data_IF_932299829616
#
_entry.id   IF_932299829616
#
_cell.length_a   1.000
_cell.length_b   1.000
_cell.length_c   1.000
_cell.angle_alpha   90.00
_cell.angle_beta   90.00
_cell.angle_gamma   90.00
#
_symmetry.space_group_name_H-M   'P 1'
#
loop_
_entity.id
_entity.type
_entity.pdbx_description
1 polymer ?
#
# COMPACT_ATOMS: atom_id res chain seq x y z
N UNK A 1 -2.57 -21.12 -15.05
CA UNK A 1 -3.03 -19.75 -14.70
C UNK A 1 -1.63 -19.09 -14.88
N UNK A 2 -1.94 -17.67 -16.14
CA UNK A 2 -0.98 -16.96 -16.41
C UNK A 2 -0.19 -16.10 -15.89
N UNK A 3 0.80 -15.74 -16.56
CA UNK A 3 1.65 -14.48 -16.10
C UNK A 3 1.64 -13.33 -15.96
N UNK A 4 0.21 -13.00 -15.65
CA UNK A 4 -0.27 -11.60 -15.42
C UNK A 4 -0.33 -11.45 -13.70
N UNK A 5 -0.79 -12.91 -13.47
CA UNK A 5 -1.60 -12.66 -11.98
C UNK A 5 -0.34 -12.13 -11.07
N UNK A 6 0.63 -12.75 -10.65
CA UNK A 6 1.79 -11.61 -9.35
C UNK A 6 1.98 -10.59 -9.88
N UNK A 7 2.16 -10.80 -10.92
CA UNK A 7 2.70 -9.09 -11.69
C UNK A 7 1.51 -7.95 -11.30
N UNK A 8 0.50 -8.80 -11.45
CA UNK A 8 -0.45 -7.35 -11.28
C UNK A 8 -1.00 -7.51 -9.58
N UNK A 9 -0.42 -8.43 -8.82
CA UNK A 9 -1.08 -7.78 -7.47
C UNK A 9 -0.29 -6.42 -7.10
N UNK A 10 1.01 -5.81 -8.34
CA UNK A 10 1.72 -4.84 -7.56
C UNK A 10 1.41 -3.60 -8.50
N UNK A 11 1.07 -4.27 -9.63
CA UNK A 11 1.00 -3.28 -10.93
C UNK A 11 -0.66 -2.61 -11.19
N UNK A 12 -1.61 -3.42 -10.45
CA UNK A 12 -2.70 -3.13 -10.10
C UNK A 12 -2.94 -1.23 -9.32
N UNK A 13 -1.77 -0.95 -8.55
CA UNK A 13 -1.48 0.22 -8.12
C UNK A 13 -0.69 1.03 -8.88
N UNK A 14 0.81 0.67 -9.24
CA UNK A 14 1.92 1.21 -9.61
C UNK A 14 2.24 1.29 -10.93
N UNK A 15 1.81 1.59 -11.96
CA UNK A 15 3.01 1.25 -13.20
C UNK A 15 3.09 2.48 -13.93
N UNK A 16 4.31 3.11 -14.13
CA UNK A 16 4.95 3.26 -14.99
C UNK A 16 6.33 4.28 -15.25
N UNK A 17 7.57 4.36 -15.96
CA UNK A 17 8.73 4.19 -16.11
C UNK A 17 9.98 4.94 -15.03
N UNK A 18 11.04 5.60 -15.86
CA UNK A 18 12.65 5.39 -15.11
C UNK A 18 12.97 6.36 -15.29
N UNK A 19 14.55 6.73 -14.92
CA UNK A 19 15.49 6.55 -13.96
C UNK A 19 16.77 7.78 -13.49
N UNK A 20 16.41 7.47 -12.28
CA UNK A 20 17.96 7.81 -11.24
C UNK A 20 18.35 9.27 -11.03
N UNK A 21 19.52 9.65 -10.15
CA UNK A 21 20.26 9.35 -9.06
C UNK A 21 20.69 10.17 -7.85
N UNK A 22 20.70 9.35 -6.82
CA UNK A 22 22.01 9.19 -5.45
C UNK A 22 21.99 10.72 -5.01
N UNK A 23 22.41 10.68 -3.93
CA UNK A 23 23.31 11.20 -2.47
C UNK A 23 22.29 11.33 -1.32
N UNK A 24 23.18 11.00 -0.32
CA UNK A 24 22.97 11.91 1.11
C UNK A 24 24.40 11.84 1.99
N UNK A 25 24.27 12.00 3.51
CA UNK A 25 24.99 11.85 4.87
C UNK A 25 24.45 12.69 6.07
N UNK A 26 24.53 11.33 7.15
CA UNK A 26 23.91 11.93 8.59
C UNK A 26 24.92 12.08 9.99
N UNK A 27 24.31 12.58 11.08
CA UNK A 27 25.29 12.79 12.33
C UNK A 27 24.50 12.33 13.36
N UNK A 28 24.97 12.34 14.54
CA UNK A 28 24.66 11.19 15.65
C UNK A 28 23.82 12.08 16.62
N UNK A 29 23.18 10.69 17.37
CA UNK A 29 21.94 10.85 17.79
C UNK A 29 21.41 11.34 19.45
N UNK A 30 20.28 11.37 20.30
CA UNK A 30 20.41 12.07 21.26
C UNK A 30 18.92 11.17 21.98
N UNK A 31 19.11 10.01 22.92
CA UNK A 31 18.41 9.79 24.48
C UNK A 31 16.88 8.97 23.73
N UNK A 32 17.01 7.61 23.85
CA UNK A 32 16.03 6.82 23.51
C UNK A 32 14.32 7.63 23.37
N UNK A 33 14.23 8.05 24.74
CA UNK A 33 12.59 8.28 24.91
C UNK A 33 12.38 9.88 24.13
N UNK A 34 13.47 10.55 24.14
CA UNK A 34 13.04 11.53 23.47
C UNK A 34 13.54 11.80 21.72
N UNK A 35 14.21 10.34 21.83
CA UNK A 35 14.91 9.90 20.45
C UNK A 35 13.52 9.49 19.67
N UNK A 36 12.64 8.56 20.28
CA UNK A 36 11.48 8.31 19.41
C UNK A 36 10.80 9.42 19.29
N UNK A 37 10.28 10.41 20.36
CA UNK A 37 9.17 11.20 19.93
C UNK A 37 9.66 12.04 18.77
N UNK A 38 10.71 12.37 18.95
CA UNK A 38 11.70 12.95 17.96
C UNK A 38 11.51 12.41 16.46
N UNK A 39 11.61 10.86 16.51
CA UNK A 39 11.93 10.08 15.04
C UNK A 39 10.35 10.18 14.82
N UNK A 40 9.20 9.80 15.31
CA UNK A 40 8.18 9.84 14.82
C UNK A 40 7.04 11.60 14.41
N UNK A 41 7.76 12.39 15.55
CA UNK A 41 7.75 13.90 14.47
C UNK A 41 8.32 14.03 13.68
N UNK A 42 9.60 13.70 12.98
CA UNK A 42 10.32 13.19 11.71
C UNK A 42 9.47 12.46 10.94
N UNK A 43 9.01 11.54 11.47
CA UNK A 43 8.08 10.94 10.26
C UNK A 43 7.12 12.05 9.95
N UNK A 44 6.40 12.35 10.62
CA UNK A 44 5.35 13.64 10.50
C UNK A 44 5.96 14.28 9.58
N UNK A 45 7.18 15.04 9.66
CA UNK A 45 7.69 16.10 8.77
C UNK A 45 7.76 15.54 7.49
N UNK A 46 8.18 14.49 7.40
CA UNK A 46 8.55 13.49 6.24
C UNK A 46 7.10 13.26 5.23
N UNK A 47 6.00 12.50 6.44
CA UNK A 47 4.84 12.87 5.62
C UNK A 47 4.02 13.99 4.98
N UNK A 48 4.30 15.19 5.94
CA UNK A 48 4.01 16.14 5.11
C UNK A 48 5.08 16.80 4.15
N UNK A 49 5.63 16.64 3.84
CA UNK A 49 7.14 17.07 2.43
C UNK A 49 6.66 15.91 1.79
N UNK A 50 6.52 14.83 1.62
CA UNK A 50 6.00 13.71 0.70
C UNK A 50 4.56 14.12 0.12
N UNK A 51 3.94 14.99 0.75
CA UNK A 51 2.53 15.45 0.32
C UNK A 51 2.64 16.56 -0.36
N UNK A 52 3.70 17.14 -0.08
CA UNK A 52 3.82 18.55 -0.21
C UNK A 52 4.86 17.98 -2.20
N UNK A 53 4.83 16.89 -2.58
CA UNK A 53 5.64 16.57 -3.70
C UNK A 53 7.06 16.17 -3.64
N UNK A 54 7.62 16.40 -2.27
CA UNK A 54 9.15 16.23 -2.33
C UNK A 54 8.78 14.89 -2.42
N UNK A 55 9.86 13.88 -3.12
CA UNK A 55 10.01 12.54 -3.65
C UNK A 55 11.05 11.68 -2.59
N UNK A 56 12.17 12.83 -2.37
CA UNK A 56 13.15 12.01 -1.65
C UNK A 56 11.95 11.76 -0.02
N UNK A 57 11.34 12.27 0.54
CA UNK A 57 10.78 12.01 1.70
C UNK A 57 9.85 11.06 1.64
N UNK A 58 9.75 10.45 0.29
CA UNK A 58 8.93 9.31 -0.01
C UNK A 58 9.96 8.22 0.37
N UNK A 59 11.34 8.23 -0.17
CA UNK A 59 11.95 7.34 -0.09
C UNK A 59 12.42 7.14 1.55
N UNK A 60 12.68 8.33 2.13
CA UNK A 60 12.95 8.07 3.42
C UNK A 60 12.10 7.77 4.35
N UNK A 61 10.46 7.87 3.85
CA UNK A 61 9.46 6.81 4.51
C UNK A 61 9.54 5.39 4.54
N UNK A 62 10.08 5.52 3.11
CA UNK A 62 10.02 3.77 3.20
C UNK A 62 11.31 3.22 3.92
N UNK A 63 12.39 3.46 4.15
CA UNK A 63 13.39 3.32 4.80
C UNK A 63 12.55 3.57 6.48
N UNK A 64 11.95 4.35 7.04
CA UNK A 64 11.10 4.55 8.36
C UNK A 64 10.54 2.87 8.40
N UNK A 65 9.38 2.56 7.10
CA UNK A 65 8.32 1.65 7.01
C UNK A 65 9.82 0.15 7.38
N UNK A 66 10.42 0.10 6.71
CA UNK A 66 11.70 -1.07 7.26
C UNK A 66 12.17 -1.15 7.73
N UNK A 67 12.82 0.04 8.83
CA UNK A 67 14.28 -0.03 10.03
C UNK A 67 12.97 0.06 11.45
N UNK A 68 11.91 0.76 11.12
CA UNK A 68 10.46 0.91 12.25
C UNK A 68 11.14 2.46 12.90
N UNK A 69 12.21 3.17 12.44
CA UNK A 69 12.60 4.45 13.06
C UNK A 69 11.22 5.43 13.03
N UNK A 70 10.65 5.54 14.03
CA UNK A 70 9.20 6.41 14.37
C UNK A 70 7.68 5.97 13.52
N UNK A 71 8.33 4.80 13.07
CA UNK A 71 6.63 4.14 12.63
C UNK A 71 6.95 2.44 13.13
N UNK A 72 5.59 1.40 13.06
CA UNK A 72 5.93 -0.01 13.33
C UNK A 72 6.06 -0.25 11.76
N UNK A 73 7.68 -1.49 11.50
CA UNK A 73 7.67 -1.72 10.44
C UNK A 73 6.80 -2.65 10.13
N UNK A 74 6.47 -1.86 8.60
CA UNK A 74 5.95 -2.81 7.37
C UNK A 74 6.31 -3.14 5.97
N UNK A 75 6.16 -3.83 5.78
CA UNK A 75 6.61 -4.32 4.36
C UNK A 75 5.74 -3.86 2.90
N UNK A 76 4.32 -3.56 3.19
CA UNK A 76 3.60 -2.83 2.41
C UNK A 76 3.72 -1.22 2.68
N UNK A 77 3.81 -0.82 3.54
CA UNK A 77 3.82 0.45 3.88
C UNK A 77 5.08 1.32 3.16
N UNK A 78 6.38 0.17 3.63
CA UNK A 78 7.66 0.74 2.94
C UNK A 78 7.64 0.57 1.20
N UNK A 79 7.16 -0.14 0.94
CA UNK A 79 6.76 -0.86 -0.75
C UNK A 79 5.62 0.05 -0.98
N UNK A 80 4.91 0.88 -0.74
CA UNK A 80 4.07 1.59 -1.14
C UNK A 80 4.40 3.04 -1.33
N UNK A 81 5.32 3.48 -0.26
CA UNK A 81 6.44 4.63 -0.26
C UNK A 81 7.61 4.54 -1.34
N UNK A 82 7.74 3.37 -1.70
CA UNK A 82 9.49 3.00 -2.33
C UNK A 82 8.81 3.61 -3.84
N UNK A 83 7.71 2.79 -4.15
CA UNK A 83 7.02 3.21 -5.76
C UNK A 83 6.35 4.24 -5.55
N UNK A 84 6.29 4.97 -4.70
CA UNK A 84 5.47 6.06 -5.10
C UNK A 84 6.92 7.29 -4.92
N UNK A 85 8.22 6.96 -4.67
CA UNK A 85 9.41 7.61 -4.96
C UNK A 85 10.09 7.11 -5.95
N UNK A 86 9.42 5.90 -6.66
CA UNK A 86 9.85 5.30 -8.28
C UNK A 86 9.12 5.96 -9.55
N UNK A 87 8.39 6.51 -8.96
CA UNK A 87 7.10 6.85 -9.76
C UNK A 87 7.85 8.94 -9.95
N UNK A 88 8.17 9.68 -8.88
CA UNK A 88 8.35 10.69 -8.82
C UNK A 88 10.00 11.33 -9.26
N UNK A 89 10.83 10.10 -9.35
CA UNK A 89 11.76 10.15 -9.83
C UNK A 89 12.73 9.10 -10.92
N UNK A 90 11.52 8.37 -11.79
CA UNK A 90 12.13 6.88 -12.29
C UNK A 90 12.69 5.96 -11.91
N UNK A 91 13.45 5.74 -10.20
CA UNK A 91 13.56 5.03 -9.70
C UNK A 91 13.12 3.60 -9.71
N UNK A 92 13.83 2.58 -10.19
CA UNK A 92 13.51 1.34 -10.53
C UNK A 92 12.79 0.59 -9.74
N UNK A 93 11.81 -0.20 -9.54
CA UNK A 93 11.20 -0.49 -8.17
C UNK A 93 12.58 -1.73 -7.78
N UNK A 94 12.90 -2.61 -8.57
CA UNK A 94 14.10 -3.38 -8.23
C UNK A 94 15.21 -3.11 -7.29
N UNK A 95 15.59 -1.54 -7.53
CA UNK A 95 16.45 -1.18 -6.77
C UNK A 95 16.12 -1.02 -5.27
N UNK A 96 14.82 -1.51 -5.07
CA UNK A 96 14.68 -1.60 -3.30
C UNK A 96 15.19 -2.86 -3.24
N UNK A 97 15.79 -3.67 -3.67
CA UNK A 97 16.69 -5.15 -2.90
C UNK A 97 18.26 -4.95 -2.52
N UNK A 98 18.99 -3.51 -3.22
CA UNK A 98 19.94 -3.02 -2.81
C UNK A 98 20.03 -2.80 -1.36
N UNK A 99 18.89 -2.57 -0.36
CA UNK A 99 18.92 -1.94 0.81
C UNK A 99 18.40 -2.66 1.88
N UNK A 100 18.55 -4.22 1.55
CA UNK A 100 18.62 -5.17 2.09
C UNK A 100 19.64 -6.68 2.01
N UNK A 101 20.06 -7.22 3.14
CA UNK A 101 20.90 -8.65 3.63
C UNK A 101 20.35 -9.80 2.50
N UNK A 102 21.30 -10.54 1.90
CA UNK A 102 20.84 -11.11 1.09
C UNK A 102 19.68 -12.65 1.26
N UNK A 103 19.82 -12.60 2.88
CA UNK A 103 19.20 -13.49 3.52
C UNK A 103 17.65 -13.19 4.08
N UNK A 104 17.70 -11.87 3.85
CA UNK A 104 16.58 -11.31 4.68
C UNK A 104 15.03 -11.92 3.89
N UNK A 105 14.52 -12.22 5.36
CA UNK A 105 12.80 -12.50 4.36
C UNK A 105 12.16 -11.82 3.57
N UNK A 106 12.29 -10.45 3.36
CA UNK A 106 11.92 -9.78 2.33
C UNK A 106 12.13 -9.88 0.85
N UNK A 107 13.73 -9.97 0.90
CA UNK A 107 14.12 -10.47 -0.57
C UNK A 107 13.60 -11.90 -1.10
N UNK A 108 13.37 -13.13 -0.20
CA UNK A 108 12.82 -14.08 -0.57
C UNK A 108 11.30 -14.49 -0.88
N UNK A 109 10.43 -12.82 -0.39
CA UNK A 109 9.32 -13.49 -0.69
C UNK A 109 9.29 -12.21 -1.99
N UNK A 110 10.08 -11.04 -1.70
CA UNK A 110 10.26 -10.51 -3.34
C UNK A 110 10.82 -11.28 -4.67
N UNK A 111 11.83 -11.86 -4.35
CA UNK A 111 12.13 -13.11 -5.64
C UNK A 111 10.87 -14.17 -5.98
N UNK A 112 10.16 -14.73 -4.32
CA UNK A 112 9.14 -15.24 -5.19
C UNK A 112 8.02 -14.76 -5.42
N UNK A 113 7.67 -13.40 -5.89
CA UNK A 113 6.68 -12.79 -6.53
C UNK A 113 6.72 -11.97 -7.78
N UNK A 114 8.71 -12.28 -8.20
CA UNK A 114 8.96 -12.47 -9.60
C UNK A 114 8.34 -13.60 -10.80
N UNK A 115 8.59 -14.82 -9.75
CA UNK A 115 8.18 -15.71 -11.02
C UNK A 115 6.84 -15.48 -11.27
N UNK A 116 6.48 -15.79 -12.48
CA UNK A 116 5.25 -15.67 -13.59
C UNK A 116 4.04 -16.43 -13.00
N UNK A 117 4.56 -17.67 -12.08
CA UNK A 117 3.20 -17.93 -10.91
C UNK A 117 3.65 -18.58 -9.94
N UNK A 118 3.36 -18.95 -9.03
CA UNK A 118 3.47 -19.51 -7.27
C UNK A 118 3.71 -20.97 -7.65
N UNK A 119 3.33 -21.48 -8.85
CA UNK A 119 3.67 -22.67 -9.34
C UNK A 119 5.12 -22.76 -9.73
N UNK A 120 5.37 -21.86 -10.09
CA UNK A 120 7.05 -22.10 -10.66
C UNK A 120 7.90 -21.53 -9.60
N UNK A 121 7.32 -21.66 -8.25
CA UNK A 121 8.01 -21.29 -6.90
C UNK A 121 9.04 -22.24 -6.71
N UNK A 122 9.98 -21.86 -6.11
CA UNK A 122 11.52 -22.94 -5.39
C UNK A 122 11.21 -23.48 -4.30
N UNK A 123 10.64 -24.58 -3.97
CA UNK A 123 10.59 -25.26 -2.64
C UNK A 123 11.49 -25.07 -2.06
N UNK A 124 12.64 -24.55 -2.18
CA UNK A 124 14.33 -24.74 -1.69
C UNK A 124 13.69 -23.64 -0.63
N UNK A 125 13.60 -21.92 -1.70
CA UNK A 125 13.42 -20.95 -1.05
C UNK A 125 11.71 -20.93 0.37
N UNK A 126 11.04 -21.58 -0.61
CA UNK A 126 9.81 -21.50 0.75
C UNK A 126 10.12 -22.51 1.82
N UNK A 127 10.93 -23.09 1.75
CA UNK A 127 11.52 -23.88 3.41
C UNK A 127 12.72 -23.33 3.77
N UNK A 128 13.68 -22.20 2.96
CA UNK A 128 14.31 -21.26 3.87
C UNK A 128 13.44 -20.04 4.26
N UNK A 129 12.26 -19.91 3.64
CA UNK A 129 11.28 -18.79 4.21
C UNK A 129 10.73 -19.42 5.31
N UNK A 130 10.30 -20.71 5.40
CA UNK A 130 9.67 -21.22 6.64
C UNK A 130 10.30 -20.87 8.11
N UNK A 131 11.72 -21.22 8.16
CA UNK A 131 13.09 -21.07 8.97
C UNK A 131 12.98 -20.02 9.60
N UNK A 132 12.45 -18.73 8.48
CA UNK A 132 12.92 -17.39 8.77
C UNK A 132 11.73 -16.56 8.73
N UNK A 133 10.49 -16.73 8.22
CA UNK A 133 9.43 -15.74 8.52
C UNK A 133 8.38 -16.98 8.66
N UNK A 134 7.72 -18.36 9.48
CA UNK A 134 6.90 -19.03 9.44
C UNK A 134 5.19 -18.65 8.87
N UNK A 135 4.94 -17.30 9.34
CA UNK A 135 3.88 -16.39 9.12
C UNK A 135 4.03 -15.86 7.43
N UNK A 136 4.73 -15.72 6.93
CA UNK A 136 4.88 -15.31 5.13
C UNK A 136 4.52 -16.53 5.09
N UNK A 137 5.83 -17.75 5.00
CA UNK A 137 5.64 -19.42 4.18
C UNK A 137 4.02 -19.73 4.49
N UNK A 138 3.46 -19.88 5.58
CA UNK A 138 1.85 -20.22 5.32
C UNK A 138 1.03 -19.41 4.46
N UNK A 139 0.95 -17.85 4.67
CA UNK A 139 0.42 -16.92 3.48
C UNK A 139 0.84 -17.75 2.19
N UNK A 140 1.63 -17.91 1.74
CA UNK A 140 2.68 -18.44 0.56
C UNK A 140 1.98 -19.53 -0.01
N UNK A 141 1.84 -20.43 0.29
CA UNK A 141 1.44 -21.79 0.76
C UNK A 141 -0.13 -21.77 0.78
N UNK A 142 -0.93 -20.97 1.25
CA UNK A 142 -2.24 -20.97 1.22
C UNK A 142 -2.58 -20.41 -0.26
N UNK A 143 -1.69 -19.54 -0.48
CA UNK A 143 -2.07 -19.11 -1.80
C UNK A 143 -1.44 -19.66 -3.12
N UNK A 144 -0.53 -20.65 -2.62
CA UNK A 144 -0.13 -21.83 -3.61
C UNK A 144 -1.40 -23.03 -4.24
N UNK A 145 -1.97 -23.46 -3.06
CA UNK A 145 -3.26 -23.98 -3.01
C UNK A 145 -4.11 -23.32 -3.81
N UNK A 146 -4.26 -22.33 -3.99
CA UNK A 146 -5.73 -21.78 -4.65
C UNK A 146 -5.27 -21.67 -6.63
N UNK A 147 -6.49 -22.77 -7.24
CA UNK A 147 -6.35 -22.89 -8.51
C UNK A 147 -7.42 -21.59 -9.16
N UNK A 148 -8.61 -21.96 -8.33
CA UNK A 148 -10.03 -21.87 -8.46
C UNK A 148 -10.55 -20.29 -7.16
N UNK A 149 -10.98 -19.33 -7.63
CA UNK A 149 -11.71 -18.94 -6.40
C UNK A 149 -12.74 -19.93 -5.75
N UNK A 150 -13.18 -20.71 -5.65
CA UNK A 150 -14.01 -21.88 -4.41
C UNK A 150 -12.43 -22.08 -3.66
N UNK A 151 -11.77 -22.48 -3.92
CA UNK A 151 -10.51 -22.88 -2.86
C UNK A 151 -10.02 -21.63 -2.65
N UNK A 152 -10.13 -20.56 -3.21
CA UNK A 152 -9.80 -18.84 -2.56
C UNK A 152 -10.72 -18.93 -0.88
N UNK A 153 -11.77 -19.34 -1.69
CA UNK A 153 -12.54 -19.02 0.08
C UNK A 153 -12.63 -20.11 0.97
N UNK A 154 -11.92 -21.21 0.79
CA UNK A 154 -11.58 -21.95 2.01
C UNK A 154 -9.90 -21.74 2.60
N UNK A 155 -9.26 -21.53 1.66
CA UNK A 155 -8.02 -21.04 2.57
C UNK A 155 -7.79 -19.65 3.25
N UNK A 156 -9.17 -18.94 3.00
CA UNK A 156 -9.88 -17.66 3.22
C UNK A 156 -9.08 -17.77 5.29
N UNK A 157 -9.53 -19.54 5.40
CA UNK A 157 -9.06 -19.22 6.92
C UNK A 157 -7.57 -19.30 7.15
N UNK A 158 -7.02 -19.94 6.34
CA UNK A 158 -5.57 -19.98 6.57
C UNK A 158 -4.76 -18.32 6.70
N UNK A 159 -5.43 -17.73 5.77
CA UNK A 159 -4.84 -15.89 5.80
C UNK A 159 -5.09 -15.38 7.09
N UNK A 160 -6.21 -15.68 7.08
CA UNK A 160 -6.78 -15.05 8.57
C UNK A 160 -6.20 -15.23 9.83
N UNK A 161 -5.60 -15.98 9.74
CA UNK A 161 -4.58 -16.79 10.99
C UNK A 161 -3.49 -16.60 10.27
N UNK A 162 -2.43 -16.56 9.29
CA UNK A 162 -1.31 -15.82 8.70
C UNK A 162 -1.13 -14.59 9.35
N UNK A 163 -2.00 -13.84 8.93
CA UNK A 163 -2.27 -12.36 8.92
C UNK A 163 -2.05 -11.93 10.72
N UNK A 164 -2.94 -12.84 11.82
CA UNK A 164 -2.33 -12.86 12.71
C UNK A 164 -1.21 -13.27 13.16
N UNK A 165 -0.45 -13.86 12.69
CA UNK A 165 0.72 -14.82 13.07
C UNK A 165 1.65 -13.57 12.50
N UNK A 166 1.26 -12.48 11.57
CA UNK A 166 2.20 -11.22 11.49
C UNK A 166 2.56 -10.78 10.07
N UNK A 167 1.95 -11.80 8.95
CA UNK A 167 1.94 -11.89 8.05
C UNK A 167 1.52 -10.79 7.07
N UNK A 168 1.84 -9.88 5.88
CA UNK A 168 1.60 -8.98 4.93
C UNK A 168 1.03 -9.70 3.90
N UNK A 169 1.79 -10.60 3.61
CA UNK A 169 1.30 -11.10 2.34
C UNK A 169 -0.03 -11.59 2.33
N UNK A 170 -0.52 -12.13 3.26
CA UNK A 170 -2.02 -12.81 4.07
C UNK A 170 -2.70 -11.56 3.37
N UNK A 171 -2.46 -10.15 4.13
CA UNK A 171 -3.51 -9.35 3.38
C UNK A 171 -3.69 -9.07 2.14
N UNK A 172 -2.49 -8.97 1.82
CA UNK A 172 -2.18 -8.82 0.11
C UNK A 172 -3.19 -9.98 -0.29
N UNK A 173 -3.14 -11.25 -0.24
CA UNK A 173 -3.65 -12.53 -0.86
C UNK A 173 -5.36 -12.40 -0.56
N UNK A 174 -5.59 -12.00 0.67
CA UNK A 174 -7.74 -11.63 1.18
C UNK A 174 -7.60 -10.41 0.44
N UNK A 175 -7.09 -9.26 0.27
CA UNK A 175 -7.77 -8.22 -0.93
C UNK A 175 -7.45 -8.13 -2.10
N UNK A 176 -6.90 -9.59 -2.64
CA UNK A 176 -7.01 -9.99 -4.23
C UNK A 176 -8.27 -10.46 -4.54
N UNK A 177 -8.63 -11.37 -2.88
CA UNK A 177 -9.90 -12.41 -3.13
C UNK A 177 -10.93 -11.77 -3.24
N UNK A 178 -10.98 -10.95 -2.09
CA UNK A 178 -11.98 -10.31 -2.21
C UNK A 178 -12.48 -8.80 -3.43
N UNK A 179 -11.50 -8.48 -4.04
CA UNK A 179 -11.52 -7.82 -5.03
C UNK A 179 -11.89 -9.03 -6.01
N UNK A 180 -11.62 -9.86 -6.52
CA UNK A 180 -12.19 -11.03 -7.42
C UNK A 180 -13.63 -11.55 -7.05
N UNK A 181 -13.98 -11.85 -6.23
CA UNK A 181 -15.15 -12.14 -5.70
C UNK A 181 -16.71 -11.63 -5.67
N UNK A 182 -16.08 -10.06 -5.35
CA UNK A 182 -17.22 -9.59 -4.95
C UNK A 182 -18.34 -9.38 -4.05
N UNK A 183 -17.19 -10.30 -2.77
CA UNK A 183 -17.78 -10.43 -1.01
C UNK A 183 -18.28 -9.29 -0.64
N UNK A 184 -19.58 -9.28 0.35
CA UNK A 184 -20.10 -7.85 1.09
C UNK A 184 -19.04 -7.82 2.11
N UNK A 185 -17.95 -9.12 2.97
CA UNK A 185 -16.96 -9.00 3.82
C UNK A 185 -15.90 -7.85 3.46
N UNK A 186 -15.66 -7.37 1.87
CA UNK A 186 -14.76 -6.94 1.77
C UNK A 186 -14.42 -5.97 2.04
N UNK A 187 -15.86 -4.79 2.48
CA UNK A 187 -15.62 -3.89 3.44
C UNK A 187 -14.42 -3.57 4.55
N UNK A 188 -15.86 -4.22 5.51
CA UNK A 188 -15.58 -4.67 6.74
C UNK A 188 -13.74 -5.22 7.03
N UNK A 189 -13.19 -5.60 5.85
CA UNK A 189 -11.86 -6.62 5.89
C UNK A 189 -11.13 -5.22 5.72
N UNK A 190 -11.59 -4.53 4.60
CA UNK A 190 -10.49 -3.18 4.13
C UNK A 190 -10.69 -2.26 5.19
N UNK A 191 -11.73 -2.07 5.93
CA UNK A 191 -11.60 -1.13 7.27
C UNK A 191 -11.05 -1.85 8.23
N UNK A 192 -11.43 -2.79 8.68
CA UNK A 192 -10.29 -3.46 9.62
C UNK A 192 -8.75 -3.15 9.38
N UNK A 193 -8.26 -3.16 8.05
CA UNK A 193 -6.59 -3.37 8.24
C UNK A 193 -6.03 -1.48 7.88
N UNK A 194 -7.66 -1.05 7.78
CA UNK A 194 -7.09 0.68 7.25
C UNK A 194 -6.40 1.66 8.27
N UNK A 195 -5.64 1.13 9.64
CA UNK A 195 -5.56 1.71 10.93
C UNK A 195 -3.86 1.38 10.52
N UNK A 196 -3.55 0.02 10.14
CA UNK A 196 -1.91 0.06 10.42
C UNK A 196 -1.85 0.22 8.35
N UNK A 197 -2.83 0.15 7.24
CA UNK A 197 -2.46 -0.02 6.46
C UNK A 197 -3.48 1.12 5.46
N UNK A 198 -2.73 2.76 5.47
CA UNK A 198 -3.75 3.59 4.97
C UNK A 198 -4.10 3.60 3.54
N UNK A 199 -3.19 2.98 2.84
CA UNK A 199 -3.84 2.47 1.37
C UNK A 199 -4.86 1.45 1.01
N UNK A 200 -5.47 0.92 2.26
CA UNK A 200 -6.79 0.69 2.43
C UNK A 200 -7.82 1.30 2.18
N UNK A 201 -7.80 2.14 2.64
CA UNK A 201 -8.70 3.74 2.36
C UNK A 201 -9.27 3.92 0.80
N UNK A 202 -8.34 3.45 0.19
CA UNK A 202 -8.63 4.06 -1.48
C UNK A 202 -9.28 2.73 -1.60
N UNK A 203 -9.27 1.93 -1.21
CA UNK A 203 -10.34 0.74 -1.77
C UNK A 203 -11.69 1.33 -1.20
N UNK A 204 -11.61 1.22 0.16
CA UNK A 204 -13.34 1.97 0.56
C UNK A 204 -13.34 3.45 0.19
N UNK A 205 -12.59 4.61 -0.12
CA UNK A 205 -12.93 5.24 -1.22
C UNK A 205 -13.64 4.95 -2.52
N UNK A 206 -13.41 4.00 -3.22
CA UNK A 206 -13.95 3.27 -4.40
C UNK A 206 -15.27 2.76 -3.83
N UNK A 207 -15.52 1.74 -2.49
CA UNK A 207 -16.68 1.19 -2.15
C UNK A 207 -17.82 1.40 -1.93
N UNK A 208 -17.20 2.88 -1.13
CA UNK A 208 -18.24 3.97 -0.96
C UNK A 208 -18.69 4.71 -2.22
N UNK A 209 -18.24 5.18 -2.95
CA UNK A 209 -18.60 6.03 -4.40
C UNK A 209 -19.80 4.86 -4.69
N UNK A 210 -18.97 3.30 -4.99
CA UNK A 210 -19.80 2.63 -5.64
C UNK A 210 -21.16 2.11 -4.92
N UNK A 211 -21.69 2.46 -3.74
CA UNK A 211 -22.47 2.55 -3.02
C UNK A 211 -23.30 3.67 -2.95
N UNK A 212 -22.95 4.50 -3.59
CA UNK A 212 -23.69 6.03 -3.71
C UNK A 212 -24.24 5.78 -4.96
N UNK A 213 -23.36 4.78 -6.41
CA UNK A 213 -23.66 4.98 -7.73
C UNK A 213 -24.93 3.89 -7.56
N UNK A 214 -25.80 3.38 -6.41
CA UNK A 214 -26.09 2.20 -6.16
C UNK A 214 -27.36 2.45 -5.71
N UNK A 215 -27.55 3.62 -4.48
CA UNK A 215 -28.36 3.84 -3.28
C UNK A 215 -28.80 4.76 -3.61
N UNK A 216 -27.79 6.14 -3.84
CA UNK A 216 -28.17 7.56 -4.32
C UNK A 216 -28.30 7.92 -3.19
N UNK A 217 -27.53 7.37 -1.50
CA UNK A 217 -27.82 8.24 -0.17
C UNK A 217 -26.55 9.07 -0.19
N UNK A 218 -26.65 9.96 -0.41
CA UNK A 218 -25.10 11.13 0.09
C UNK A 218 -24.13 10.92 0.67
N UNK A 219 -24.49 10.25 2.16
CA UNK A 219 -23.78 9.55 2.88
C UNK A 219 -23.10 8.68 2.89
N UNK A 220 -23.06 8.01 1.92
CA UNK A 220 -21.47 7.45 0.84
C UNK A 220 -20.53 8.30 0.54
N UNK A 221 -20.93 9.47 -0.02
CA UNK A 221 -19.86 10.47 -1.23
C UNK A 221 -19.25 11.12 0.25
N UNK A 222 -19.53 10.99 1.48
CA UNK A 222 -19.04 11.32 2.39
C UNK A 222 -17.99 10.79 3.18
N UNK A 223 -18.34 9.55 3.04
CA UNK A 223 -17.82 8.82 4.04
C UNK A 223 -16.34 7.87 2.65
N UNK A 224 -16.64 8.21 1.31
CA UNK A 224 -15.91 7.87 0.13
C UNK A 224 -14.89 9.07 0.66
N UNK A 225 -15.24 10.58 0.48
CA UNK A 225 -14.02 11.33 0.74
C UNK A 225 -13.44 11.57 1.91
N UNK A 226 -13.98 11.09 3.18
CA UNK A 226 -13.47 10.53 4.50
C UNK A 226 -12.49 9.92 3.73
N UNK A 227 -12.60 8.61 3.29
CA UNK A 227 -11.48 7.27 3.08
C UNK A 227 -10.20 8.22 2.34
N UNK A 228 -10.83 8.84 1.24
CA UNK A 228 -9.45 9.44 0.23
C UNK A 228 -8.57 10.75 1.29
N UNK A 229 -9.07 11.19 2.39
CA UNK A 229 -8.75 12.24 2.90
C UNK A 229 -7.41 11.36 3.83
N UNK A 230 -8.12 10.06 4.78
CA UNK A 230 -7.59 9.37 5.16
C UNK A 230 -6.05 8.82 4.48
N UNK A 231 -6.32 8.60 2.99
CA UNK A 231 -4.86 8.22 2.85
C UNK A 231 -4.00 9.48 2.33
N UNK A 232 -4.71 10.52 1.94
CA UNK A 232 -3.86 11.86 1.79
C UNK A 232 -3.04 12.25 3.13
N UNK A 233 -3.75 12.38 4.20
CA UNK A 233 -3.10 12.25 5.43
C UNK A 233 -1.91 11.75 5.57
N UNK A 234 -1.75 10.59 4.94
CA UNK A 234 -0.34 10.03 5.02
C UNK A 234 0.40 9.60 3.71
N UNK A 235 0.28 10.57 3.31
CA UNK A 235 0.71 10.70 1.72
C UNK A 235 0.46 9.54 0.62
N UNK A 236 -0.35 8.93 0.50
CA UNK A 236 -1.08 7.66 -0.19
C UNK A 236 -1.98 8.00 -0.86
N UNK A 237 -2.73 9.32 -1.06
CA UNK A 237 -3.15 9.53 -2.18
C UNK A 237 -2.67 9.30 -3.51
N UNK A 238 -3.31 8.90 -4.75
CA UNK A 238 -2.43 8.15 -5.81
C UNK A 238 -3.67 8.94 -6.73
N UNK A 239 -3.02 9.16 -7.95
CA UNK A 239 -3.50 10.26 -9.15
C UNK A 239 -4.67 9.41 -9.53
N UNK A 240 -5.61 8.23 -9.53
CA UNK A 240 -6.99 7.77 -9.79
C UNK A 240 -7.75 8.35 -8.73
N UNK A 241 -7.40 8.16 -7.71
CA UNK A 241 -8.29 8.28 -6.31
C UNK A 241 -8.28 9.75 -6.14
N UNK A 242 -7.05 10.63 -6.37
CA UNK A 242 -7.28 12.13 -6.95
C UNK A 242 -8.48 12.75 -7.63
N UNK A 243 -7.94 11.84 -8.75
CA UNK A 243 -9.06 12.73 -9.85
C UNK A 243 -10.63 12.08 -9.45
N UNK A 244 -10.72 10.78 -9.06
CA UNK A 244 -12.08 10.51 -8.05
C UNK A 244 -12.39 11.70 -7.16
N UNK A 245 -11.41 11.96 -6.23
CA UNK A 245 -12.02 12.74 -5.17
C UNK A 245 -12.24 14.30 -5.43
N UNK A 246 -12.02 14.78 -6.93
CA UNK A 246 -11.96 15.77 -7.63
C UNK A 246 -13.20 16.17 -7.99
N UNK A 247 -13.90 14.93 -8.50
CA UNK A 247 -15.36 14.28 -9.48
C UNK A 247 -16.22 14.20 -8.00
N UNK A 248 -15.61 14.11 -7.09
CA UNK A 248 -16.72 14.04 -6.02
C UNK A 248 -17.07 15.69 -5.18
N UNK A 249 -16.04 16.25 -5.18
CA UNK A 249 -16.18 17.47 -4.97
C UNK A 249 -17.14 18.44 -5.77
N UNK A 250 -16.77 18.38 -7.39
CA UNK A 250 -17.36 18.62 -8.13
C UNK A 250 -19.11 18.41 -8.14
N UNK A 251 -19.76 17.22 -7.40
CA UNK A 251 -20.51 16.89 -7.51
C UNK A 251 -21.42 17.88 -6.75
N UNK A 252 -20.19 17.82 -5.31
CA UNK A 252 -20.88 18.34 -4.06
C UNK A 252 -20.71 20.13 -4.47
N UNK A 253 -20.22 20.71 -4.63
CA UNK A 253 -20.69 21.96 -5.56
C UNK A 253 -21.87 21.91 -6.11
N UNK A 254 -22.04 21.34 -7.27
CA UNK A 254 -23.56 21.07 -7.89
C UNK A 254 -24.41 21.15 -7.18
N UNK A 255 -24.27 20.32 -6.22
CA UNK A 255 -25.50 20.03 -5.27
C UNK A 255 -25.38 20.91 -4.02
N UNK A 256 -24.45 21.72 -3.90
CA UNK A 256 -24.76 23.00 -2.29
C UNK A 256 -24.22 22.01 -1.00
N UNK A 257 -23.34 20.67 -1.13
CA UNK A 257 -23.37 20.18 -0.37
C UNK A 257 -21.99 20.58 0.00
N UNK A 258 -21.45 21.06 1.46
CA UNK A 258 -20.60 21.46 2.04
C UNK A 258 -19.59 20.30 2.40
N UNK A 259 -18.20 20.50 2.11
CA UNK A 259 -17.00 19.41 2.22
C UNK A 259 -16.07 20.13 3.21
N UNK A 260 -16.17 19.71 4.52
CA UNK A 260 -14.96 19.96 5.19
C UNK A 260 -13.64 19.61 4.72
N UNK A 261 -12.38 20.27 5.58
CA UNK A 261 -11.13 19.67 4.95
C UNK A 261 -10.83 19.24 3.34
N UNK A 262 -11.79 19.95 2.33
CA UNK A 262 -11.46 20.13 1.03
C UNK A 262 -10.04 20.77 0.56
N UNK A 263 -9.73 19.45 -0.57
CA UNK A 263 -8.54 20.38 -0.95
C UNK A 263 -8.49 21.19 -1.70
N UNK A 264 -7.32 21.87 -2.12
CA UNK A 264 -7.53 22.87 -2.96
C UNK A 264 -6.78 21.94 -4.77
N UNK A 265 -7.34 22.93 -5.57
CA UNK A 265 -7.30 22.17 -7.10
C UNK A 265 -5.71 22.52 -7.30
N UNK A 266 -4.61 23.52 -7.00
CA UNK A 266 -3.58 22.87 -7.31
C UNK A 266 -2.74 21.75 -6.36
N UNK A 267 -2.98 21.34 -5.35
CA UNK A 267 -2.91 20.02 -4.46
C UNK A 267 -3.53 19.06 -5.09
N UNK A 268 -4.52 19.23 -5.69
CA UNK A 268 -5.13 17.92 -6.61
C UNK A 268 -4.20 17.91 -7.62
N UNK A 269 -3.95 18.79 -8.40
CA UNK A 269 -3.08 18.60 -9.40
C UNK A 269 -2.13 18.45 -9.79
N UNK A 270 -1.10 18.65 -8.39
CA UNK A 270 -0.29 18.36 -7.96
C UNK A 270 -0.27 16.61 -7.54
N UNK A 271 -0.96 16.21 -7.13
CA UNK A 271 -0.98 14.68 -6.69
C UNK A 271 -1.06 14.22 -8.34
N UNK A 272 -2.59 14.27 -8.30
CA UNK A 272 -2.54 13.95 -10.38
C UNK A 272 -1.38 13.97 -11.75
N UNK A 273 -0.77 15.15 -11.43
CA UNK A 273 0.07 15.68 -12.79
C UNK A 273 1.32 15.78 -12.35
N UNK A 274 1.97 15.61 -11.10
CA UNK A 274 3.61 16.32 -10.54
C UNK A 274 3.91 14.12 -10.28
N UNK A 275 3.32 13.67 -10.77
CA UNK A 275 3.80 12.10 -10.92
C UNK A 275 3.96 11.78 -12.24
N UNK A 276 4.71 12.77 -13.37
CA UNK A 276 4.93 12.92 -14.30
C UNK A 276 6.08 13.58 -14.79
N UNK A 277 6.98 14.25 -13.99
CA UNK A 277 7.92 15.10 -14.11
C UNK A 277 9.66 14.22 -13.75
#
# INVERSE_FOLDING_TARGET
>A
MNRLFVMSCMAILLFCHTSCQDGAEEFQRPSVELEKECQELNVQRLVQQARNGNADAYMTLALCYKDGEGVGKSMLNMMFMYIQYCIRTGARIDGIKDFFDKDDPFLLVYDMLEFSSLHELSMAKLEALKQLNPAEAKAIEAAMAVISLEEAKEELQTLREAEKEGSEMAVIFQALYYNKAGCGDAKDFFAGISGRYPFANLFLCEMYADEYSHSKDPSFIYKAIECCHKAEANAMLVPKYASMLAGLYEYCDENGLSVPGKLDEEKLNMIIFDSYK
#
